data_IF_536948111774
#
_entry.id   IF_536948111774
#
_cell.length_a   1.000
_cell.length_b   1.000
_cell.length_c   1.000
_cell.angle_alpha   90.00
_cell.angle_beta   90.00
_cell.angle_gamma   90.00
#
_symmetry.space_group_name_H-M   'P 1'
#
loop_
_entity.id
_entity.type
_entity.pdbx_description
1 polymer ?
#
# COMPACT_ATOMS: atom_id res chain seq x y z
N UNK A 1 -40.67 -15.35 17.30
CA UNK A 1 -39.98 -14.89 16.02
C UNK A 1 -39.39 -13.73 16.21
N UNK A 2 -38.90 -13.37 17.59
CA UNK A 2 -38.83 -12.36 17.81
C UNK A 2 -37.55 -11.97 18.53
N UNK A 3 -37.20 -13.01 18.82
CA UNK A 3 -35.77 -13.01 19.89
C UNK A 3 -34.41 -13.67 19.39
N UNK A 4 -34.38 -14.44 18.59
CA UNK A 4 -33.49 -14.37 17.57
C UNK A 4 -32.76 -14.19 16.78
N UNK A 5 -33.86 -12.98 16.22
CA UNK A 5 -34.02 -11.74 15.37
C UNK A 5 -33.07 -10.95 15.92
N UNK A 6 -33.28 -10.18 17.06
CA UNK A 6 -32.93 -9.21 17.95
C UNK A 6 -31.32 -9.69 18.24
N UNK A 7 -30.74 -10.74 18.72
CA UNK A 7 -29.82 -11.33 19.03
C UNK A 7 -28.95 -11.47 17.86
N UNK A 8 -29.71 -11.53 16.59
CA UNK A 8 -28.54 -11.94 15.50
C UNK A 8 -28.31 -10.49 15.38
N UNK A 9 -28.62 -9.31 15.07
CA UNK A 9 -28.92 -8.08 15.64
C UNK A 9 -28.15 -7.54 16.42
N UNK A 10 -28.00 -7.94 17.11
CA UNK A 10 -27.15 -7.66 18.65
C UNK A 10 -25.89 -8.03 17.68
N UNK A 11 -25.88 -9.49 17.99
CA UNK A 11 -24.20 -9.82 17.60
C UNK A 11 -23.29 -9.58 16.28
N UNK A 12 -24.67 -9.26 15.21
CA UNK A 12 -24.04 -8.45 13.81
C UNK A 12 -23.29 -7.11 14.45
N UNK A 13 -24.05 -5.95 15.02
CA UNK A 13 -23.46 -4.50 15.58
C UNK A 13 -22.38 -5.14 16.46
N UNK A 14 -22.21 -5.68 17.42
CA UNK A 14 -20.91 -5.95 18.10
C UNK A 14 -20.22 -6.43 17.62
N UNK A 15 -19.93 -7.06 16.21
CA UNK A 15 -18.97 -7.83 15.03
C UNK A 15 -18.36 -7.06 14.39
N UNK A 16 -19.43 -5.81 13.90
CA UNK A 16 -19.02 -4.61 13.55
C UNK A 16 -18.54 -3.59 13.89
N UNK A 17 -18.77 -3.22 15.20
CA UNK A 17 -17.98 -2.50 16.26
C UNK A 17 -16.42 -3.22 16.63
N UNK A 18 -16.20 -4.39 17.06
CA UNK A 18 -15.50 -4.84 16.95
C UNK A 18 -14.14 -4.56 16.24
N UNK A 19 -14.59 -5.22 14.88
CA UNK A 19 -14.26 -5.19 13.56
C UNK A 19 -13.67 -3.98 13.72
N UNK A 20 -14.41 -2.24 13.19
CA UNK A 20 -14.25 -0.59 13.45
C UNK A 20 -13.34 -0.27 14.26
N UNK A 21 -13.37 -0.89 15.47
CA UNK A 21 -12.24 -1.08 17.16
C UNK A 21 -10.99 -1.31 16.65
N UNK A 22 -10.75 -2.41 16.28
CA UNK A 22 -9.51 -3.22 15.30
C UNK A 22 -8.82 -2.73 14.71
N UNK A 23 -9.67 -2.34 13.42
CA UNK A 23 -8.88 -1.52 12.41
C UNK A 23 -8.40 0.10 12.63
N UNK A 24 -9.08 0.90 13.46
CA UNK A 24 -9.12 1.64 14.19
C UNK A 24 -7.42 1.93 14.80
N UNK A 25 -7.29 0.97 16.04
CA UNK A 25 -6.11 0.41 16.73
C UNK A 25 -4.90 0.05 15.77
N UNK A 26 -5.14 -0.61 15.03
CA UNK A 26 -3.73 -1.13 14.09
C UNK A 26 -3.54 0.10 13.20
N UNK A 27 -4.54 1.05 12.48
CA UNK A 27 -4.47 2.27 11.65
C UNK A 27 -3.30 3.44 12.43
N UNK A 28 -4.24 3.24 13.80
CA UNK A 28 -3.52 4.34 15.06
C UNK A 28 -1.99 4.57 15.10
N UNK A 29 -1.81 3.07 15.82
CA UNK A 29 -0.72 2.47 16.19
C UNK A 29 0.63 2.50 14.62
N UNK A 30 0.24 2.14 13.91
CA UNK A 30 0.67 1.91 12.26
C UNK A 30 1.31 3.33 12.18
N UNK A 31 0.78 4.28 12.48
CA UNK A 31 0.36 5.70 11.93
C UNK A 31 1.75 6.41 13.09
N UNK A 32 1.83 6.07 14.46
CA UNK A 32 2.53 6.36 15.52
C UNK A 32 3.61 5.51 15.34
N UNK A 33 4.03 4.10 14.99
CA UNK A 33 5.27 3.36 14.23
C UNK A 33 5.94 4.45 13.59
N UNK A 34 5.12 5.11 12.41
CA UNK A 34 5.73 5.45 11.17
C UNK A 34 5.86 6.31 11.68
N UNK A 35 5.72 7.25 12.54
CA UNK A 35 6.82 8.97 12.70
C UNK A 35 7.56 8.73 13.59
N UNK A 36 7.69 7.50 14.87
CA UNK A 36 8.98 6.81 15.15
C UNK A 36 10.09 6.84 14.22
N UNK A 37 9.59 5.68 13.38
CA UNK A 37 10.34 5.20 12.27
C UNK A 37 11.23 6.32 11.74
N UNK A 38 10.18 7.32 11.19
CA UNK A 38 10.76 8.13 10.44
C UNK A 38 11.59 9.37 11.36
N UNK A 39 11.42 9.83 12.46
CA UNK A 39 12.08 10.47 13.53
C UNK A 39 13.52 9.58 13.57
N UNK A 40 13.14 8.08 13.80
CA UNK A 40 14.51 7.75 14.17
C UNK A 40 15.51 7.66 12.70
N UNK A 41 14.89 7.29 11.53
CA UNK A 41 16.04 7.49 10.35
C UNK A 41 16.47 8.96 10.27
N UNK A 42 15.69 10.11 10.75
CA UNK A 42 16.57 11.16 10.61
C UNK A 42 17.74 11.64 11.57
N UNK A 43 17.62 10.86 12.81
CA UNK A 43 18.07 10.96 13.82
C UNK A 43 19.76 10.29 13.60
N UNK A 44 19.60 8.91 13.33
CA UNK A 44 20.53 8.10 12.78
C UNK A 44 21.77 8.52 11.69
N UNK A 45 20.85 8.82 10.36
CA UNK A 45 21.82 9.02 9.35
C UNK A 45 21.49 10.90 8.94
N UNK A 46 23.01 10.78 8.11
CA UNK A 46 23.21 11.86 8.10
C UNK A 46 22.16 12.49 6.74
N UNK A 47 21.83 13.58 6.08
CA UNK A 47 20.68 13.76 5.13
C UNK A 47 21.13 13.53 3.72
N UNK A 48 22.61 13.61 3.61
CA UNK A 48 22.56 13.04 1.78
C UNK A 48 21.98 11.27 1.94
N UNK A 49 22.08 10.69 2.97
CA UNK A 49 21.66 9.49 3.50
C UNK A 49 20.48 8.88 3.40
N UNK A 50 19.75 9.84 3.91
CA UNK A 50 18.33 10.03 4.09
C UNK A 50 17.70 10.93 3.13
N UNK A 51 18.03 11.60 2.22
CA UNK A 51 18.00 11.88 0.90
C UNK A 51 17.49 10.84 -0.25
N UNK A 52 19.17 10.27 -0.08
CA UNK A 52 19.15 8.61 -1.14
C UNK A 52 18.21 7.96 -0.97
N UNK A 53 17.24 7.32 0.54
CA UNK A 53 17.06 6.50 0.79
C UNK A 53 15.38 7.12 0.27
N UNK A 54 14.84 8.49 0.79
CA UNK A 54 13.83 9.14 0.25
C UNK A 54 13.24 9.09 -0.93
N UNK A 55 14.66 10.00 -1.78
CA UNK A 55 14.34 9.52 -3.66
C UNK A 55 14.29 7.94 -4.07
N UNK A 56 14.93 7.50 -3.91
CA UNK A 56 15.42 5.23 -4.08
C UNK A 56 13.71 5.04 -3.81
N UNK A 57 13.02 5.62 -2.27
CA UNK A 57 11.81 4.60 -1.69
C UNK A 57 10.51 5.81 -2.34
N UNK A 58 10.78 6.36 -3.25
CA UNK A 58 9.63 7.19 -3.28
C UNK A 58 8.58 6.66 -5.14
N UNK A 59 9.84 5.78 -5.85
CA UNK A 59 9.27 4.92 -6.70
C UNK A 59 8.25 3.83 -6.45
N UNK A 60 8.84 2.93 -5.62
CA UNK A 60 8.10 1.99 -4.93
C UNK A 60 6.96 2.22 -4.17
N UNK A 61 6.76 3.28 -3.53
CA UNK A 61 5.83 4.03 -2.52
C UNK A 61 4.73 4.85 -3.84
N UNK A 62 5.20 5.29 -4.67
CA UNK A 62 4.51 5.51 -5.64
C UNK A 62 3.17 4.42 -6.51
N UNK A 63 3.98 3.43 -6.50
CA UNK A 63 3.14 2.26 -7.01
C UNK A 63 2.34 1.46 -6.04
N UNK A 64 3.11 1.46 -4.53
CA UNK A 64 2.49 1.10 -3.27
C UNK A 64 0.95 2.24 -3.37
N UNK A 65 0.76 3.14 -3.29
CA UNK A 65 -0.53 4.05 -3.47
C UNK A 65 -0.96 3.74 -4.75
N UNK A 66 -0.71 3.92 -5.75
CA UNK A 66 -1.25 3.69 -7.18
C UNK A 66 -2.46 2.44 -6.99
N UNK A 67 -1.77 0.83 -6.73
CA UNK A 67 -2.14 -0.20 -6.73
C UNK A 67 -2.46 -0.73 -5.21
N UNK A 68 -1.99 -0.49 -4.47
CA UNK A 68 -2.63 -1.10 -3.05
C UNK A 68 -3.64 -0.11 -2.26
N UNK A 69 -3.17 1.21 -1.79
CA UNK A 69 -4.33 1.59 -1.51
C UNK A 69 -5.70 2.42 -2.07
N UNK A 70 -5.10 2.73 -3.68
CA UNK A 70 -6.22 2.55 -4.08
C UNK A 70 -6.66 1.86 -5.33
N UNK A 71 -6.66 1.89 -6.63
CA UNK A 71 -7.35 1.47 -8.03
C UNK A 71 -7.28 -0.23 -7.84
N UNK A 72 -6.44 -0.94 -7.12
CA UNK A 72 -6.61 -2.24 -7.68
C UNK A 72 -7.62 -2.53 -6.43
N UNK A 73 -7.69 -2.14 -5.10
CA UNK A 73 -8.82 -2.60 -3.99
C UNK A 73 -10.24 -2.19 -4.49
N UNK A 74 -10.38 -0.73 -5.27
CA UNK A 74 -11.32 -0.50 -5.16
C UNK A 74 -12.21 -0.89 -6.62
N UNK A 75 -11.07 -1.17 -7.48
CA UNK A 75 -11.97 -2.12 -8.47
C UNK A 75 -12.14 -3.80 -8.68
N UNK A 76 -11.35 -4.27 -7.69
CA UNK A 76 -11.24 -5.74 -7.17
C UNK A 76 -12.00 -6.08 -6.23
N UNK A 77 -12.30 -5.49 -5.60
CA UNK A 77 -13.32 -6.17 -4.46
C UNK A 77 -14.63 -6.10 -4.79
N UNK A 78 -15.40 -5.20 -5.17
CA UNK A 78 -16.42 -5.39 -5.90
C UNK A 78 -16.54 -6.86 -7.24
N UNK A 79 -15.67 -6.88 -8.04
CA UNK A 79 -15.84 -7.91 -8.85
C UNK A 79 -15.46 -9.43 -8.22
N UNK A 80 -14.79 -9.25 -7.21
CA UNK A 80 -14.24 -10.20 -6.39
C UNK A 80 -15.86 -11.14 -5.14
N UNK A 81 -16.79 -10.01 -4.95
CA UNK A 81 -17.70 -10.34 -3.90
C UNK A 81 -18.42 -10.64 -4.46
N UNK A 82 -19.06 -10.19 -6.15
CA UNK A 82 -19.97 -10.81 -6.95
C UNK A 82 -19.36 -12.62 -7.31
N UNK A 83 -18.04 -12.64 -7.62
CA UNK A 83 -18.06 -13.82 -7.57
C UNK A 83 -17.83 -14.88 -6.54
N UNK A 84 -18.06 -14.37 -5.44
CA UNK A 84 -18.06 -14.95 -3.83
C UNK A 84 -19.87 -15.65 -3.89
N UNK A 85 -20.52 -14.38 -4.37
CA UNK A 85 -21.89 -14.50 -4.33
C UNK A 85 -22.69 -15.63 -5.70
N UNK A 86 -21.79 -15.77 -6.70
CA UNK A 86 -21.96 -16.90 -7.66
C UNK A 86 -21.27 -18.22 -7.15
N UNK A 87 -20.09 -17.81 -6.52
CA UNK A 87 -19.46 -19.30 -5.78
C UNK A 87 -20.69 -19.97 -5.00
N UNK A 88 -21.35 -19.26 -4.25
CA UNK A 88 -22.61 -19.71 -3.79
C UNK A 88 -23.49 -20.28 -4.10
N UNK A 89 -23.97 -19.79 -5.28
CA UNK A 89 -25.24 -20.14 -6.18
C UNK A 89 -24.85 -21.34 -7.23
N UNK A 90 -23.80 -21.91 -7.51
CA UNK A 90 -23.65 -22.61 -7.84
C UNK A 90 -22.00 -23.00 -8.62
N UNK A 91 -21.62 -22.34 -8.49
CA UNK A 91 -20.35 -22.52 -9.13
C UNK A 91 -18.94 -22.19 -8.66
N UNK A 92 -18.89 -23.22 -7.26
CA UNK A 92 -17.62 -22.86 -6.55
C UNK A 92 -16.39 -22.40 -6.47
N UNK A 93 -15.73 -22.55 -7.98
CA UNK A 93 -14.56 -22.39 -8.27
C UNK A 93 -14.70 -21.30 -8.99
N UNK A 94 -15.70 -20.44 -9.15
CA UNK A 94 -16.05 -18.95 -9.36
C UNK A 94 -14.40 -18.03 -9.17
N UNK A 95 -15.19 -17.96 -7.65
CA UNK A 95 -14.04 -16.70 -7.03
C UNK A 95 -12.70 -17.26 -7.00
N UNK A 96 -12.05 -18.26 -6.85
CA UNK A 96 -11.33 -18.59 -6.77
C UNK A 96 -10.64 -19.37 -7.97
N UNK A 97 -11.22 -19.46 -9.02
CA UNK A 97 -10.73 -19.23 -10.62
C UNK A 97 -10.25 -18.21 -10.66
N UNK A 98 -11.18 -16.67 -11.30
CA UNK A 98 -10.65 -15.29 -10.69
C UNK A 98 -10.03 -14.73 -10.22
N UNK A 99 -9.30 -15.30 -8.81
CA UNK A 99 -8.24 -15.02 -8.08
C UNK A 99 -6.99 -15.41 -8.58
N UNK A 100 -7.43 -16.35 -8.70
CA UNK A 100 -5.78 -17.20 -9.48
C UNK A 100 -5.25 -16.20 -10.74
N UNK A 101 -6.20 -15.97 -12.12
CA UNK A 101 -6.40 -15.10 -13.09
C UNK A 101 -5.84 -13.93 -12.62
N UNK A 102 -5.99 -13.12 -11.81
CA UNK A 102 -5.50 -12.02 -11.49
C UNK A 102 -4.28 -12.17 -10.38
N UNK A 103 -4.73 -13.08 -9.31
CA UNK A 103 -2.83 -12.80 -9.28
C UNK A 103 -1.70 -13.20 -10.13
N UNK A 104 -2.12 -14.36 -11.28
CA UNK A 104 -0.60 -14.21 -11.87
C UNK A 104 -0.45 -13.73 -12.96
N UNK A 105 -1.90 -12.81 -13.44
CA UNK A 105 -1.44 -11.79 -14.44
C UNK A 105 -0.46 -10.85 -13.37
N UNK A 106 -0.78 -10.57 -12.30
CA UNK A 106 -0.35 -9.08 -11.71
C UNK A 106 1.37 -9.95 -11.07
N UNK A 107 1.58 -11.28 -10.45
CA UNK A 107 2.46 -11.44 -10.86
C UNK A 107 3.37 -11.37 -11.74
N UNK A 108 3.39 -11.81 -13.37
CA UNK A 108 3.86 -11.62 -14.37
C UNK A 108 4.47 -10.34 -14.42
N UNK A 109 3.48 -9.33 -14.46
CA UNK A 109 3.31 -7.72 -14.96
C UNK A 109 4.30 -7.24 -13.99
N UNK A 110 4.13 -7.68 -12.36
CA UNK A 110 5.16 -6.87 -11.63
C UNK A 110 6.58 -7.57 -11.58
N UNK A 111 6.34 -8.93 -11.87
CA UNK A 111 7.94 -9.46 -11.84
C UNK A 111 8.82 -8.84 -13.07
N UNK A 112 8.02 -8.57 -14.22
CA UNK A 112 8.94 -7.70 -15.50
C UNK A 112 8.85 -6.61 -14.88
N UNK A 113 7.82 -6.17 -14.53
CA UNK A 113 8.44 -4.16 -13.46
C UNK A 113 9.74 -4.04 -12.80
N UNK A 114 9.26 -5.37 -12.06
CA UNK A 114 10.72 -5.37 -10.99
C UNK A 114 12.18 -5.00 -11.52
N UNK A 115 12.02 -6.45 -12.71
CA UNK A 115 13.17 -7.04 -13.36
C UNK A 115 13.77 -5.66 -14.17
N UNK A 116 12.59 -4.29 -14.88
CA UNK A 116 13.09 -3.59 -15.55
C UNK A 116 13.27 -2.61 -14.40
N UNK A 117 13.03 -2.69 -13.41
CA UNK A 117 12.75 -1.21 -12.93
C UNK A 117 14.45 -1.68 -11.54
N UNK A 118 14.76 -2.86 -11.64
CA UNK A 118 16.47 -3.04 -11.03
C UNK A 118 17.36 -2.50 -12.16
N UNK A 119 17.19 -3.30 -13.13
CA UNK A 119 18.10 -2.90 -14.32
C UNK A 119 18.09 -1.32 -14.72
N UNK A 120 17.03 -0.78 -15.15
CA UNK A 120 17.26 0.60 -15.30
C UNK A 120 17.04 1.70 -14.22
N UNK A 121 17.88 1.15 -12.75
CA UNK A 121 17.23 2.26 -11.50
C UNK A 121 18.00 3.56 -11.57
N UNK A 122 19.04 3.08 -12.40
CA UNK A 122 19.90 4.46 -12.87
C UNK A 122 19.03 5.85 -13.69
N UNK A 123 18.69 4.89 -14.90
CA UNK A 123 17.56 6.28 -15.28
C UNK A 123 16.17 6.49 -15.08
N UNK A 124 15.66 5.43 -13.94
CA UNK A 124 14.42 6.03 -13.67
C UNK A 124 14.77 6.85 -12.35
N UNK A 125 15.66 6.60 -11.83
CA UNK A 125 15.92 7.44 -10.66
C UNK A 125 16.37 8.87 -11.09
N UNK A 126 16.96 9.37 -12.08
CA UNK A 126 17.86 10.04 -12.62
C UNK A 126 16.63 10.94 -13.65
N UNK A 127 15.59 10.93 -13.80
CA UNK A 127 14.35 11.33 -14.17
C UNK A 127 13.82 11.99 -13.03
N UNK A 128 13.92 11.15 -12.10
CA UNK A 128 13.19 11.63 -10.58
C UNK A 128 13.68 13.36 -10.13
N UNK A 129 15.17 12.90 -10.10
CA UNK A 129 16.04 14.11 -9.67
C UNK A 129 16.25 15.06 -10.75
N UNK A 130 16.63 16.30 -9.90
CA UNK A 130 17.77 17.14 -10.55
C UNK A 130 19.03 16.91 -11.31
N UNK A 131 19.09 17.44 -12.83
CA UNK A 131 20.23 17.13 -12.88
C UNK A 131 21.73 17.09 -12.09
N UNK A 132 21.61 18.05 -11.61
CA UNK A 132 22.87 18.67 -10.36
C UNK A 132 22.92 17.37 -9.36
N UNK A 133 21.98 16.84 -9.03
CA UNK A 133 22.37 15.18 -8.01
C UNK A 133 22.48 14.31 -8.85
N UNK A 134 22.18 14.25 -10.03
CA UNK A 134 23.05 12.74 -10.72
C UNK A 134 24.63 13.74 -10.91
N UNK A 135 24.67 14.64 -10.68
CA UNK A 135 26.04 14.94 -10.89
C UNK A 135 27.13 15.00 -9.35
N UNK A 136 26.61 14.78 -8.55
CA UNK A 136 27.22 14.55 -7.68
C UNK A 136 27.02 13.10 -7.42
N UNK A 137 27.54 12.39 -7.81
CA UNK A 137 28.41 10.58 -8.27
C UNK A 137 28.22 10.08 -6.92
N UNK A 138 28.57 10.79 -5.92
CA UNK A 138 28.69 10.29 -4.19
C UNK A 138 26.88 9.57 -3.50
N UNK A 139 26.70 10.63 -3.69
CA UNK A 139 24.93 10.67 -3.03
C UNK A 139 24.14 10.16 -4.37
N UNK A 140 24.80 9.91 -5.68
CA UNK A 140 23.36 9.28 -6.88
C UNK A 140 23.92 7.81 -6.60
N UNK A 141 25.23 7.55 -6.72
CA UNK A 141 25.33 6.50 -6.70
C UNK A 141 24.72 5.75 -5.65
N UNK A 142 24.72 6.01 -4.59
CA UNK A 142 24.17 5.51 -3.15
C UNK A 142 22.53 5.62 -3.64
N UNK A 143 22.02 6.08 -4.25
CA UNK A 143 20.27 6.63 -4.20
C UNK A 143 20.20 5.42 -4.99
N UNK A 144 20.98 5.08 -6.28
CA UNK A 144 20.88 3.47 -7.36
C UNK A 144 20.72 2.56 -6.46
N UNK A 145 21.99 2.19 -5.41
CA UNK A 145 21.93 0.86 -5.47
C UNK A 145 20.70 1.00 -4.29
N UNK A 146 20.39 1.72 -3.47
CA UNK A 146 19.39 1.62 -2.76
C UNK A 146 17.51 1.31 -3.16
N UNK A 147 17.87 2.00 -4.78
CA UNK A 147 16.69 2.09 -5.42
C UNK A 147 16.80 0.80 -5.99
N UNK A 148 17.69 0.09 -6.26
CA UNK A 148 17.62 -1.30 -6.73
C UNK A 148 17.25 -2.39 -5.94
N UNK A 149 18.11 -2.61 -4.40
CA UNK A 149 17.42 -3.17 -3.68
C UNK A 149 15.89 -3.02 -3.39
N UNK A 150 15.21 -1.67 -3.17
CA UNK A 150 13.81 -1.46 -3.04
C UNK A 150 12.82 -1.65 -4.08
N UNK A 151 13.55 -1.77 -5.38
CA UNK A 151 12.45 -2.42 -6.30
C UNK A 151 11.73 -3.31 -5.77
N UNK A 152 12.21 -4.02 -5.50
CA UNK A 152 11.97 -5.57 -5.26
C UNK A 152 10.56 -5.10 -4.29
N UNK A 153 10.32 -4.59 -3.56
CA UNK A 153 9.43 -4.05 -3.02
C UNK A 153 8.15 -3.95 -3.60
N UNK A 154 8.34 -3.60 -4.83
CA UNK A 154 7.03 -3.37 -6.06
C UNK A 154 6.40 -4.71 -5.85
N UNK A 155 7.04 -5.55 -5.61
CA UNK A 155 6.17 -7.03 -6.40
C UNK A 155 5.75 -7.56 -4.87
N UNK A 156 6.57 -7.51 -3.64
CA UNK A 156 5.74 -8.09 -2.32
C UNK A 156 4.41 -6.68 -1.97
N UNK A 157 4.70 -5.66 -2.16
CA UNK A 157 3.64 -4.47 -2.00
C UNK A 157 2.18 -4.94 -2.54
N UNK A 158 2.72 -4.93 -4.27
CA UNK A 158 1.31 -5.65 -4.70
C UNK A 158 1.13 -6.79 -4.65
N UNK A 159 1.36 -7.84 -3.91
CA UNK A 159 0.87 -9.27 -3.08
C UNK A 159 0.17 -8.62 -2.04
N UNK A 160 0.69 -8.40 -1.27
CA UNK A 160 -0.01 -7.67 -0.22
C UNK A 160 -1.07 -6.84 -0.49
N UNK A 161 -1.62 -6.04 -1.63
CA UNK A 161 -2.72 -5.09 -1.87
C UNK A 161 -3.50 -6.28 -2.50
N UNK A 162 -3.54 -6.95 -3.14
CA UNK A 162 -4.11 -8.13 -3.56
C UNK A 162 -5.00 -9.05 -2.46
N UNK A 163 -4.28 -9.53 -1.29
CA UNK A 163 -4.26 -10.41 -0.17
C UNK A 163 -5.06 -9.55 0.72
N UNK A 164 -4.92 -8.44 0.43
CA UNK A 164 -5.54 -7.57 1.62
C UNK A 164 -7.01 -7.31 1.27
N UNK A 165 -7.06 -7.00 -0.46
CA UNK A 165 -8.37 -6.91 -0.69
C UNK A 165 -9.39 -8.26 -0.76
N UNK A 166 -8.94 -9.42 -0.81
CA UNK A 166 -9.39 -10.67 -0.61
C UNK A 166 -9.93 -10.64 0.81
N UNK A 167 -8.93 -10.15 1.68
CA UNK A 167 -9.48 -10.51 3.42
C UNK A 167 -10.61 -9.75 3.48
N UNK A 168 -10.44 -8.28 2.67
CA UNK A 168 -11.43 -7.45 3.02
C UNK A 168 -13.11 -7.66 2.40
N UNK A 169 -12.75 -8.52 1.28
CA UNK A 169 -14.13 -9.31 0.71
C UNK A 169 -14.59 -9.89 1.68
N UNK A 170 -13.73 -10.84 2.14
CA UNK A 170 -13.99 -11.84 3.43
C UNK A 170 -14.62 -11.76 4.87
N UNK A 171 -14.47 -9.90 4.72
CA UNK A 171 -14.66 -9.34 6.49
C UNK A 171 -13.52 -9.78 7.25
N UNK A 172 -12.19 -9.81 6.61
CA UNK A 172 -11.73 -9.74 7.85
C UNK A 172 -10.54 -8.38 7.93
N UNK A 173 -11.26 -7.74 8.66
CA UNK A 173 -10.27 -6.43 8.18
C UNK A 173 -9.23 -6.11 9.12
N UNK A 174 -9.08 -6.83 10.33
CA UNK A 174 -8.14 -7.02 11.09
C UNK A 174 -6.80 -7.29 11.03
N UNK A 175 -6.46 -7.93 10.26
CA UNK A 175 -4.93 -8.60 9.44
C UNK A 175 -4.97 -7.86 8.22
N UNK A 176 -5.30 -7.35 7.61
CA UNK A 176 -4.79 -5.97 6.70
C UNK A 176 -4.75 -4.71 7.43
N UNK A 177 -5.00 -4.36 8.83
CA UNK A 177 -5.07 -3.15 9.31
C UNK A 177 -3.62 -3.26 10.29
N UNK A 178 -3.44 -4.39 10.34
CA UNK A 178 -2.04 -4.61 11.29
C UNK A 178 -0.96 -4.82 10.38
N UNK A 179 -1.37 -5.28 9.65
CA UNK A 179 -0.13 -5.41 8.73
C UNK A 179 1.30 -4.44 8.39
N UNK A 180 0.44 -3.30 7.79
CA UNK A 180 1.70 -2.56 7.84
C UNK A 180 2.60 -2.08 9.46
N UNK A 181 2.35 -2.36 10.54
CA UNK A 181 2.83 -2.77 11.96
C UNK A 181 4.51 -3.56 11.45
N UNK A 182 4.27 -4.56 11.20
CA UNK A 182 5.46 -5.45 10.97
C UNK A 182 6.66 -4.80 9.55
N UNK A 183 5.93 -3.88 8.80
CA UNK A 183 6.72 -3.31 7.67
C UNK A 183 7.66 -1.91 8.61
N UNK A 184 7.15 -1.17 9.01
CA UNK A 184 7.05 0.03 10.19
C UNK A 184 8.73 -1.11 11.40
N UNK A 185 7.78 -1.57 12.04
CA UNK A 185 9.04 -2.48 13.14
C UNK A 185 10.02 -3.24 12.28
N UNK A 186 10.13 -3.33 11.17
CA UNK A 186 10.99 -3.72 10.36
C UNK A 186 12.56 -2.90 10.07
N UNK A 187 11.67 -1.49 9.55
CA UNK A 187 12.52 -0.11 9.52
C UNK A 187 13.06 0.69 10.29
N UNK A 188 12.39 0.01 11.47
CA UNK A 188 12.75 0.97 12.92
C UNK A 188 14.30 -0.08 13.02
N UNK A 189 14.17 -1.78 13.09
CA UNK A 189 15.34 -2.63 13.35
C UNK A 189 16.32 -2.23 12.56
N UNK A 190 15.79 -2.05 11.29
CA UNK A 190 17.48 -1.71 10.19
C UNK A 190 17.66 0.01 10.49
N UNK A 191 16.90 0.59 10.92
CA UNK A 191 17.52 1.71 11.30
C UNK A 191 18.68 2.17 12.48
N UNK A 192 18.44 1.02 13.27
CA UNK A 192 19.14 0.66 14.72
C UNK A 192 20.19 0.16 14.56
N UNK A 193 20.10 -1.02 13.54
CA UNK A 193 21.11 -1.50 12.71
C UNK A 193 22.87 -0.56 13.07
N UNK A 194 24.16 -1.47 13.33
CA UNK A 194 25.30 -1.02 12.99
C UNK A 194 25.18 -0.73 11.98
N UNK A 195 25.79 0.70 10.80
CA UNK A 195 25.73 0.95 9.95
C UNK A 195 26.92 0.08 8.88
N UNK A 196 28.42 -0.49 9.92
CA UNK A 196 29.48 -1.13 10.06
C UNK A 196 28.94 -2.42 9.64
N UNK A 197 27.89 -3.33 9.82
CA UNK A 197 27.60 -4.70 8.98
C UNK A 197 27.40 -4.44 7.58
N UNK A 198 27.23 -3.63 7.01
CA UNK A 198 26.87 -3.44 5.36
C UNK A 198 27.79 -2.52 4.71
N UNK A 199 27.45 -2.64 3.44
CA UNK A 199 28.86 -2.73 2.76
C UNK A 199 28.62 -1.09 2.03
N UNK A 200 27.62 -0.44 2.45
CA UNK A 200 28.07 0.92 2.29
C UNK A 200 26.51 2.16 3.64
N UNK A 201 27.06 3.14 3.19
CA UNK A 201 26.06 3.82 4.63
C UNK A 201 24.94 3.79 4.00
N UNK A 202 23.62 3.55 4.92
CA UNK A 202 22.48 3.30 4.88
C UNK A 202 21.73 2.10 4.11
N UNK A 203 22.98 1.30 3.39
CA UNK A 203 22.27 -0.12 2.98
C UNK A 203 21.01 -1.04 3.78
N UNK A 204 21.62 -0.68 4.94
CA UNK A 204 20.53 -1.48 5.62
C UNK A 204 18.84 -0.95 5.39
N UNK A 205 18.92 -0.01 5.39
CA UNK A 205 17.52 0.63 5.29
C UNK A 205 16.86 0.47 3.92
N UNK A 206 17.68 -0.11 3.19
CA UNK A 206 17.09 -0.79 1.78
C UNK A 206 16.29 -1.63 2.03
N UNK A 207 17.11 -2.88 2.88
CA UNK A 207 16.94 -4.26 3.21
C UNK A 207 15.97 -4.49 4.43
N UNK A 208 15.81 -3.20 4.92
CA UNK A 208 14.62 -3.13 6.06
C UNK A 208 13.16 -2.96 4.82
N UNK A 209 13.24 -2.13 3.72
CA UNK A 209 12.13 -2.02 3.12
C UNK A 209 11.99 -3.14 2.88
N UNK A 210 12.83 -4.05 2.13
CA UNK A 210 12.34 -4.97 1.42
C UNK A 210 11.74 -6.57 2.14
N UNK A 211 12.65 -6.49 3.21
CA UNK A 211 12.27 -7.20 4.83
C UNK A 211 10.69 -7.37 5.10
N UNK A 212 10.78 -5.82 5.07
CA UNK A 212 9.59 -4.82 5.75
C UNK A 212 8.52 -5.49 4.79
N UNK A 213 8.70 -5.69 3.76
CA UNK A 213 7.42 -5.79 2.46
C UNK A 213 6.90 -7.61 2.29
N UNK A 214 8.13 -8.58 3.24
CA UNK A 214 8.02 -9.79 2.71
C UNK A 214 6.64 -10.17 4.69
N UNK A 215 7.06 -9.41 5.69
CA UNK A 215 6.83 -9.72 6.71
C UNK A 215 4.70 -9.18 6.54
N UNK A 216 4.98 -7.73 6.04
CA UNK A 216 3.61 -7.58 6.03
C UNK A 216 2.95 -8.34 4.59
N UNK A 217 3.20 -9.03 4.01
CA UNK A 217 2.77 -9.61 3.38
C UNK A 217 2.38 -11.29 3.61
N UNK A 218 3.51 -11.43 4.45
CA UNK A 218 3.49 -12.92 5.12
C UNK A 218 2.57 -13.30 5.93
N UNK A 219 1.91 -12.12 6.46
CA UNK A 219 1.35 -11.75 7.69
C UNK A 219 -0.60 -11.96 7.11
N UNK A 220 -0.58 -11.92 6.19
CA UNK A 220 -2.03 -12.31 5.56
C UNK A 220 -1.91 -13.65 4.93
N UNK A 221 -0.68 -14.51 4.79
CA UNK A 221 -0.87 -15.53 4.74
C UNK A 221 -1.82 -16.63 5.16
N UNK A 222 -1.41 -16.50 6.84
CA UNK A 222 -2.16 -17.17 7.38
C UNK A 222 -3.78 -17.69 7.56
N UNK A 223 -4.08 -15.89 7.51
CA UNK A 223 -5.77 -15.59 7.22
C UNK A 223 -6.09 -16.44 5.52
N UNK A 224 -5.44 -16.01 5.03
CA UNK A 224 -6.00 -16.45 3.73
C UNK A 224 -5.98 -18.16 3.08
N UNK A 225 -5.15 -18.46 3.98
CA UNK A 225 -5.71 -20.31 3.96
C UNK A 225 -6.42 -20.65 5.03
N UNK A 226 -7.02 -20.08 6.19
CA UNK A 226 -7.83 -20.63 6.62
C UNK A 226 -9.26 -19.94 6.14
N UNK A 227 -8.92 -19.38 5.38
CA UNK A 227 -10.41 -19.06 4.82
C UNK A 227 -10.48 -19.87 3.33
N UNK A 228 -9.79 -20.60 2.73
CA UNK A 228 -9.14 -21.16 1.70
C UNK A 228 -9.23 -20.39 0.43
N UNK A 229 -9.02 -19.06 0.04
CA UNK A 229 -8.76 -18.17 -0.97
C UNK A 229 -7.20 -17.88 -0.93
N UNK A 230 -5.78 -18.92 -0.88
CA UNK A 230 -5.06 -18.93 -1.10
C UNK A 230 -4.57 -18.87 -3.03
N UNK A 231 -4.04 -17.69 -3.55
CA UNK A 231 -4.17 -17.84 -4.79
C UNK A 231 -2.97 -18.82 -5.46
N UNK A 232 -3.13 -19.40 -6.77
CA UNK A 232 -2.57 -20.29 -7.27
C UNK A 232 -2.22 -19.73 -8.49
N UNK A 233 -1.05 -20.72 -9.22
CA UNK A 233 -0.96 -19.98 -10.64
C UNK A 233 -1.79 -20.50 -11.73
N UNK A 234 -2.52 -19.63 -12.70
CA UNK A 234 -3.40 -19.64 -13.35
C UNK A 234 -3.43 -19.60 -15.08
N UNK A 235 -3.15 -20.87 -15.93
CA UNK A 235 -2.81 -20.61 -16.99
C UNK A 235 -3.83 -19.80 -18.19
N UNK A 236 -5.27 -19.73 -17.19
CA UNK A 236 -6.32 -18.44 -17.91
C UNK A 236 -5.94 -17.16 -17.38
N UNK A 237 -5.02 -16.53 -17.81
CA UNK A 237 -5.02 -15.03 -17.48
C UNK A 237 -6.01 -13.68 -17.84
N UNK A 238 -6.72 -14.61 -18.80
CA UNK A 238 -7.96 -13.14 -19.22
C UNK A 238 -9.09 -13.75 -19.47
N UNK A 239 -9.90 -13.29 -17.94
CA UNK A 239 -11.55 -13.62 -17.87
C UNK A 239 -12.01 -12.33 -18.02
N UNK A 240 -12.94 -12.77 -18.28
CA UNK A 240 -14.65 -11.43 -18.17
C UNK A 240 -14.10 -10.26 -17.22
N UNK A 241 -13.85 -11.15 -15.77
CA UNK A 241 -14.18 -10.16 -14.81
C UNK A 241 -12.53 -9.46 -14.75
N UNK A 242 -11.13 -10.03 -14.83
CA UNK A 242 -10.65 -9.99 -15.12
C UNK A 242 -10.02 -8.09 -16.03
N UNK A 243 -10.90 -8.23 -17.16
CA UNK A 243 -10.75 -7.03 -18.31
C UNK A 243 -11.77 -6.28 -17.16
N UNK A 244 -12.46 -6.70 -16.53
CA UNK A 244 -13.70 -5.78 -15.70
C UNK A 244 -12.69 -5.21 -15.10
N UNK A 245 -12.36 -5.66 -14.28
CA UNK A 245 -11.21 -5.33 -12.82
C UNK A 245 -9.95 -4.20 -13.64
N UNK A 246 -9.46 -4.56 -14.72
CA UNK A 246 -8.39 -3.80 -15.51
C UNK A 246 -9.13 -2.74 -16.14
N UNK A 247 -10.35 -2.80 -16.56
CA UNK A 247 -10.80 -1.44 -17.32
C UNK A 247 -11.08 -0.58 -16.11
N UNK A 248 -11.80 -1.00 -15.18
CA UNK A 248 -11.90 -0.19 -13.80
C UNK A 248 -10.74 0.41 -13.21
N UNK A 249 -9.98 -0.13 -13.47
CA UNK A 249 -8.53 0.16 -12.84
C UNK A 249 -7.66 1.22 -13.81
N UNK A 250 -7.82 1.36 -14.40
CA UNK A 250 -7.25 2.61 -15.74
C UNK A 250 -7.44 3.90 -15.12
N UNK A 251 -8.71 4.10 -14.89
CA UNK A 251 -9.31 5.57 -15.17
C UNK A 251 -9.02 6.17 -13.33
N UNK A 252 -8.94 5.02 -12.57
CA UNK A 252 -8.79 5.34 -10.97
C UNK A 252 -6.68 5.57 -10.97
N UNK A 253 -6.23 4.96 -11.71
CA UNK A 253 -5.04 5.07 -11.78
C UNK A 253 -4.42 6.21 -12.14
N UNK A 254 -5.33 6.62 -13.57
CA UNK A 254 -5.20 8.50 -14.27
C UNK A 254 -5.56 9.27 -12.79
N UNK A 255 -7.07 9.24 -12.30
CA UNK A 255 -7.45 10.09 -10.94
C UNK A 255 -5.69 10.26 -9.73
N UNK A 256 -5.38 9.03 -9.65
CA UNK A 256 -4.25 9.27 -8.42
C UNK A 256 -3.09 9.70 -9.26
N UNK A 257 -3.05 9.46 -9.94
CA UNK A 257 -1.58 9.61 -10.88
C UNK A 257 -1.18 10.89 -10.81
N UNK A 258 -2.01 11.71 -11.04
CA UNK A 258 -1.69 13.42 -10.75
C UNK A 258 -0.76 13.91 -9.50
N UNK A 259 -1.70 13.46 -8.40
CA UNK A 259 -0.97 13.30 -7.55
C UNK A 259 0.38 13.14 -7.18
N UNK A 260 0.38 11.52 -7.39
CA UNK A 260 2.01 11.31 -7.69
C UNK A 260 2.61 11.72 -8.16
N UNK A 261 2.10 12.55 -9.49
CA UNK A 261 3.48 13.42 -10.70
C UNK A 261 3.96 14.42 -9.68
N UNK A 262 3.09 15.04 -9.05
CA UNK A 262 3.27 15.86 -7.88
C UNK A 262 4.87 15.97 -7.42
N UNK A 263 4.43 14.86 -6.48
CA UNK A 263 5.65 14.18 -5.73
C UNK A 263 6.79 14.13 -6.35
N UNK A 264 6.81 13.88 -7.62
CA UNK A 264 7.84 13.44 -8.82
C UNK A 264 8.75 14.45 -8.90
N UNK A 265 7.63 15.83 -8.99
CA UNK A 265 7.98 16.97 -9.64
C UNK A 265 8.91 17.81 -8.38
N UNK A 266 8.12 18.23 -7.49
CA UNK A 266 8.12 18.43 -5.63
C UNK A 266 9.80 17.56 -5.78
N UNK A 267 10.33 16.37 -5.37
CA UNK A 267 11.29 15.46 -5.32
C UNK A 267 12.39 16.03 -6.29
N UNK A 268 12.40 16.11 -7.91
CA UNK A 268 13.07 17.32 -8.15
C UNK A 268 13.53 18.47 -8.37
N UNK A 269 12.56 19.49 -8.05
CA UNK A 269 12.41 20.10 -7.19
C UNK A 269 13.97 20.64 -6.09
N UNK A 270 13.14 19.74 -5.48
CA UNK A 270 14.03 19.81 -3.86
C UNK A 270 15.68 18.97 -4.18
N UNK A 271 15.82 18.07 -4.52
CA UNK A 271 17.26 17.97 -5.52
C UNK A 271 18.39 18.50 -5.93
N UNK A 272 17.68 19.84 -6.36
CA UNK A 272 18.68 21.00 -7.04
C UNK A 272 18.68 21.83 -5.59
N UNK A 273 18.37 21.61 -4.55
CA UNK A 273 18.63 22.56 -3.42
C UNK A 273 19.97 21.90 -2.52
N UNK A 274 20.98 20.81 -2.78
CA UNK A 274 21.42 20.59 -2.19
C UNK A 274 21.56 18.91 -1.00
N UNK A 275 22.09 19.37 0.03
CA UNK A 275 21.79 17.91 0.71
C UNK A 275 20.62 18.20 1.82
N UNK A 276 19.27 17.08 1.97
CA UNK A 276 18.31 17.54 2.85
C UNK A 276 17.27 17.81 3.07
N UNK A 277 17.04 19.07 1.62
CA UNK A 277 15.82 19.19 0.83
C UNK A 277 14.54 18.06 0.72
N UNK A 278 15.26 17.30 -0.05
CA UNK A 278 14.24 15.66 -0.47
C UNK A 278 13.44 15.29 1.05
N UNK A 279 14.39 15.33 2.17
CA UNK A 279 14.17 14.37 3.28
C UNK A 279 13.25 15.56 4.36
N UNK A 280 13.19 16.65 3.95
CA UNK A 280 12.76 17.80 4.88
C UNK A 280 11.14 17.81 4.50
N UNK A 281 10.84 17.62 2.98
CA UNK A 281 9.62 17.75 2.54
C UNK A 281 9.23 16.74 2.64
N UNK A 282 9.55 15.56 2.77
CA UNK A 282 9.24 14.33 3.38
C UNK A 282 8.81 14.11 4.46
N UNK A 283 9.30 14.40 5.24
CA UNK A 283 8.85 14.31 6.80
C UNK A 283 7.76 15.65 6.96
N UNK A 284 8.01 17.14 6.10
CA UNK A 284 6.66 17.54 6.52
C UNK A 284 5.23 16.97 5.75
N UNK A 285 5.48 15.96 4.36
CA UNK A 285 4.56 15.48 3.74
C UNK A 285 3.63 14.74 4.85
N UNK A 286 4.92 14.24 5.74
CA UNK A 286 4.25 12.86 6.66
C UNK A 286 3.42 13.66 8.21
N UNK A 287 4.16 14.79 8.59
CA UNK A 287 3.64 15.33 9.73
C UNK A 287 1.96 16.33 8.88
N UNK A 288 1.91 16.51 7.67
CA UNK A 288 0.83 17.10 7.45
C UNK A 288 -0.39 15.93 6.64
N UNK A 289 -0.18 14.47 6.52
CA UNK A 289 -0.71 13.01 6.38
C UNK A 289 -1.34 13.06 7.65
N UNK A 290 -0.86 12.94 9.03
CA UNK A 290 -0.92 12.77 10.15
C UNK A 290 -2.49 13.08 10.55
N UNK A 291 -2.48 14.64 11.12
CA UNK A 291 -3.98 15.71 11.23
C UNK A 291 -5.02 14.97 10.54
N UNK A 292 -4.58 15.48 8.95
CA UNK A 292 -5.68 15.10 7.78
C UNK A 292 -6.25 13.83 7.84
N UNK A 293 -5.60 12.34 7.73
CA UNK A 293 -5.85 11.40 8.05
C UNK A 293 -6.67 10.49 9.25
N UNK A 294 -6.54 12.01 10.61
CA UNK A 294 -7.64 11.56 11.35
C UNK A 294 -8.79 12.38 11.35
N UNK A 295 -8.98 13.94 10.48
CA UNK A 295 -10.03 14.66 10.33
C UNK A 295 -10.76 13.80 9.14
N UNK A 296 -10.14 13.30 8.02
CA UNK A 296 -11.03 12.83 7.02
C UNK A 296 -11.38 11.85 7.25
N UNK A 297 -10.95 10.48 8.18
CA UNK A 297 -11.66 9.14 8.85
C UNK A 297 -12.39 9.72 9.88
N UNK A 298 -12.43 10.87 10.46
CA UNK A 298 -13.77 11.29 11.93
C UNK A 298 -14.80 11.55 10.68
N UNK A 299 -14.60 12.95 9.63
CA UNK A 299 -15.56 12.82 9.05
C UNK A 299 -16.55 12.07 7.94
N UNK A 300 -15.15 10.99 7.46
CA UNK A 300 -15.99 9.76 6.90
C UNK A 300 -17.05 8.59 7.45
N UNK A 301 -16.11 8.88 8.80
CA UNK A 301 -17.17 7.73 9.88
C UNK A 301 -18.38 8.32 10.09
N UNK A 302 -18.26 9.48 10.26
CA UNK A 302 -19.27 10.19 10.93
C UNK A 302 -20.74 10.99 9.79
N UNK A 303 -20.23 11.10 7.89
CA UNK A 303 -21.08 11.55 7.27
C UNK A 303 -21.51 10.61 6.26
N UNK A 304 -20.74 9.48 6.38
CA UNK A 304 -21.02 8.56 5.37
C UNK A 304 -22.25 7.93 5.08
N UNK A 305 -22.56 7.02 6.62
CA UNK A 305 -23.83 6.94 6.81
C UNK A 305 -25.02 7.54 6.50
N UNK A 306 -25.02 8.49 7.15
CA UNK A 306 -26.03 9.65 7.11
C UNK A 306 -26.40 9.37 5.49
N UNK A 307 -25.41 10.14 4.50
CA UNK A 307 -25.24 10.35 3.38
C UNK A 307 -25.79 8.99 2.17
N UNK A 308 -25.22 7.78 2.98
CA UNK A 308 -26.28 6.86 2.31
C UNK A 308 -27.39 6.68 2.67
N UNK A 309 -28.13 7.01 3.97
CA UNK A 309 -28.86 6.98 3.67
C UNK A 309 -29.87 7.44 3.77
N UNK A 310 -29.76 8.65 3.15
CA UNK A 310 -30.29 9.96 2.23
C UNK A 310 -30.42 9.35 0.87
N UNK A 311 -29.43 9.00 -0.08
CA UNK A 311 -29.19 8.03 -0.84
C UNK A 311 -30.38 7.53 -1.36
N UNK A 312 -29.75 5.85 -0.36
CA UNK A 312 -31.49 5.15 -0.42
C UNK A 312 -32.87 5.46 0.00
N UNK A 313 -32.61 6.92 0.81
CA UNK A 313 -33.90 7.38 1.02
C UNK A 313 -34.62 7.91 -0.35
N UNK A 314 -33.83 8.73 -1.14
CA UNK A 314 -33.94 9.32 -2.39
C UNK A 314 -34.50 10.70 -1.95
N UNK A 315 -33.53 11.49 -0.67
CA UNK A 315 -33.92 12.16 -0.35
C UNK A 315 -32.37 13.41 -0.29
N UNK A 316 -32.44 13.56 -1.80
CA UNK A 316 -31.60 14.48 -2.41
C UNK A 316 -31.33 15.36 -1.71
N UNK A 317 -32.14 16.56 -1.65
CA UNK A 317 -32.42 17.57 -0.62
C UNK A 317 -32.06 17.97 0.16
N UNK A 318 -31.46 17.10 1.29
CA UNK A 318 -31.42 16.73 2.61
C UNK A 318 -29.57 17.10 2.40
N UNK A 319 -28.98 16.72 1.16
CA UNK A 319 -27.90 16.30 1.40
C UNK A 319 -27.05 17.72 0.99
N UNK A 320 -27.72 18.70 0.91
CA UNK A 320 -26.71 20.04 0.51
C UNK A 320 -26.96 20.59 1.66
#
# INVERSE_FOLDING_TARGET
MTDSSLDNQNNKKNQVVKNALAMSLGTFSSRVLGLLRDTLLMSFFPRPITDAWTAAFRLPNILRRLLGEGSLSVSFIPVFVDCLEESKKGDPAKAQNFLNSLYTLLLIVLSVLTALGIVYSDRVLAFTVAPSYVQNVENFSVAVRMSQIMFGFIFLMSQYALFMGVLNSLGQFGWPAMAPLFFNISMIVSTVMPDSWFSFSGEGLAWGVLVGGVLQTAVLIPPLIKKGYMPRLSLTLWTPEVKTVLSRMVPGLFGMGVLQLSLVINQRFASSLGDGPISYIYIADRLLELPLSLVSVSLGTALLPTLSSFLSAGKKDAML
#
